data_IF_667801615637
#
_entry.id   IF_667801615637
#
_cell.length_a   1.000
_cell.length_b   1.000
_cell.length_c   1.000
_cell.angle_alpha   90.00
_cell.angle_beta   90.00
_cell.angle_gamma   90.00
#
_symmetry.space_group_name_H-M   'P 1'
#
loop_
_entity.id
_entity.type
_entity.pdbx_description
1 polymer ?
#
# COMPACT_ATOMS: atom_id res chain seq x y z
N UNK A 1 -12.74 21.14 12.43
CA UNK A 1 -14.20 21.41 12.84
C UNK A 1 -14.67 19.94 12.89
N UNK A 2 -14.74 18.93 11.87
CA UNK A 2 -15.04 17.58 11.57
C UNK A 2 -14.24 16.37 12.91
N UNK A 3 -12.81 16.88 12.96
CA UNK A 3 -12.10 15.89 13.41
C UNK A 3 -11.52 16.21 14.77
N UNK A 4 -12.02 17.61 15.09
CA UNK A 4 -12.12 18.12 16.90
C UNK A 4 -13.65 17.68 17.28
N UNK A 5 -14.62 17.66 16.93
CA UNK A 5 -15.40 17.12 17.08
C UNK A 5 -15.41 15.20 17.42
N UNK A 6 -14.73 14.80 16.40
CA UNK A 6 -14.59 13.41 16.73
C UNK A 6 -13.59 13.31 17.72
N UNK A 7 -12.54 14.27 17.70
CA UNK A 7 -11.96 13.87 19.21
C UNK A 7 -12.51 14.37 20.59
N UNK A 8 -13.61 15.07 20.49
CA UNK A 8 -14.43 15.50 21.33
C UNK A 8 -15.20 14.27 21.94
N UNK A 9 -15.59 13.26 20.88
CA UNK A 9 -16.36 12.38 21.20
C UNK A 9 -15.29 11.32 21.71
N UNK A 10 -14.42 11.05 21.40
CA UNK A 10 -13.59 9.81 21.68
C UNK A 10 -13.11 10.55 23.13
N UNK A 11 -12.92 11.22 23.57
CA UNK A 11 -12.92 11.96 25.40
C UNK A 11 -13.88 11.84 25.95
N UNK A 12 -15.15 11.61 25.43
CA UNK A 12 -16.40 11.08 25.93
C UNK A 12 -16.73 9.59 26.38
N UNK A 13 -16.02 8.77 25.60
CA UNK A 13 -16.47 7.70 25.05
C UNK A 13 -15.30 6.45 25.33
N UNK A 14 -14.02 7.08 25.96
CA UNK A 14 -12.97 6.33 26.04
C UNK A 14 -13.06 5.52 27.62
N UNK A 15 -13.47 6.08 28.06
CA UNK A 15 -13.61 5.82 29.73
C UNK A 15 -15.23 5.24 30.14
N UNK A 16 -15.96 5.48 29.29
CA UNK A 16 -17.65 5.33 30.01
C UNK A 16 -18.38 4.09 28.48
N UNK A 17 -17.84 3.54 27.72
CA UNK A 17 -17.92 2.44 26.57
C UNK A 17 -16.98 1.56 26.50
N UNK A 18 -17.13 0.32 26.29
CA UNK A 18 -16.59 -0.98 25.99
C UNK A 18 -16.24 -0.76 24.12
N UNK A 19 -17.10 -0.60 23.81
CA UNK A 19 -16.83 -0.60 22.25
C UNK A 19 -18.26 -0.12 21.80
N UNK A 20 -18.36 0.58 20.60
CA UNK A 20 -19.47 1.07 19.75
C UNK A 20 -20.51 -0.33 18.89
N UNK A 21 -19.87 -1.25 18.27
CA UNK A 21 -20.37 -2.53 17.72
C UNK A 21 -20.19 -4.06 18.75
N UNK A 22 -20.91 -4.24 19.58
CA UNK A 22 -21.39 -5.63 19.73
C UNK A 22 -20.95 -6.89 18.76
N UNK A 23 -20.89 -7.23 17.56
CA UNK A 23 -20.75 -7.57 16.55
C UNK A 23 -19.23 -7.33 15.91
N UNK A 24 -18.55 -8.07 16.63
CA UNK A 24 -16.80 -7.88 16.43
C UNK A 24 -16.19 -8.93 15.78
N UNK A 25 -16.58 -8.72 14.32
CA UNK A 25 -16.32 -10.11 13.40
C UNK A 25 -15.98 -9.27 12.18
N UNK A 26 -15.18 -9.62 11.19
CA UNK A 26 -15.28 -9.78 9.70
C UNK A 26 -15.87 -9.53 8.84
N UNK A 27 -17.72 -9.54 9.43
CA UNK A 27 -18.54 -8.83 8.78
C UNK A 27 -18.71 -7.52 8.47
N UNK A 28 -18.37 -6.82 9.81
CA UNK A 28 -18.56 -5.63 9.87
C UNK A 28 -17.37 -4.76 9.05
N UNK A 29 -17.72 -4.42 8.29
CA UNK A 29 -17.20 -3.18 6.84
C UNK A 29 -17.10 -1.93 6.87
N UNK A 30 -17.97 -1.48 7.03
CA UNK A 30 -17.90 0.22 7.42
C UNK A 30 -18.15 1.02 8.87
N UNK A 31 -17.14 1.63 9.01
CA UNK A 31 -16.54 2.55 8.27
C UNK A 31 -15.37 1.85 8.07
N UNK A 32 -14.99 0.89 8.29
CA UNK A 32 -13.48 -0.13 8.34
C UNK A 32 -13.85 -1.62 8.78
N UNK A 33 -13.02 -2.83 8.32
CA UNK A 33 -13.18 -3.92 8.97
C UNK A 33 -13.01 -4.00 10.34
N UNK A 34 -13.97 -4.54 11.25
CA UNK A 34 -13.59 -5.30 12.31
C UNK A 34 -13.54 -6.49 12.99
N UNK A 35 -12.04 -6.84 11.63
CA UNK A 35 -11.96 -8.12 12.26
C UNK A 35 -11.10 -8.20 13.46
N UNK A 36 -11.60 -9.58 13.75
CA UNK A 36 -10.44 -9.90 15.04
C UNK A 36 -10.68 -8.69 16.30
N UNK A 37 -12.08 -8.26 16.30
CA UNK A 37 -12.20 -7.35 17.51
C UNK A 37 -11.45 -6.01 17.28
N UNK A 38 -10.91 -5.58 16.29
CA UNK A 38 -10.23 -4.51 16.05
C UNK A 38 -11.79 -3.25 15.94
N UNK A 39 -11.18 -2.07 15.31
CA UNK A 39 -11.93 -0.92 15.10
C UNK A 39 -13.37 -0.49 15.58
N UNK A 40 -13.21 -1.04 16.52
CA UNK A 40 -14.83 -1.11 17.52
C UNK A 40 -14.98 0.18 18.39
N UNK A 41 -14.15 0.66 19.08
CA UNK A 41 -14.18 1.73 19.33
C UNK A 41 -13.95 3.49 18.94
N UNK A 42 -14.26 4.58 19.16
CA UNK A 42 -13.63 5.35 18.54
C UNK A 42 -12.67 5.92 18.62
N UNK A 43 -12.07 5.81 19.67
CA UNK A 43 -10.53 6.01 19.77
C UNK A 43 -9.63 5.09 18.77
N UNK A 44 -9.94 4.05 18.62
CA UNK A 44 -9.49 3.22 17.44
C UNK A 44 -10.05 3.62 16.08
N UNK A 45 -10.41 4.44 15.52
CA UNK A 45 -11.25 5.21 14.46
C UNK A 45 -10.77 6.40 14.09
N UNK A 46 -10.48 7.25 15.42
CA UNK A 46 -9.79 8.60 15.45
C UNK A 46 -8.38 8.68 14.44
N UNK A 47 -7.21 7.91 14.36
CA UNK A 47 -5.94 8.19 13.70
C UNK A 47 -6.67 8.01 12.37
N UNK A 48 -7.77 6.58 11.77
CA UNK A 48 -7.87 6.70 10.49
C UNK A 48 -8.72 8.16 9.80
N UNK A 49 -9.40 8.99 10.88
CA UNK A 49 -10.12 9.88 10.12
C UNK A 49 -8.84 11.29 10.34
N UNK A 50 -7.95 11.23 11.11
CA UNK A 50 -6.52 12.20 11.39
C UNK A 50 -5.67 11.77 9.59
N UNK A 51 -5.73 10.81 9.11
CA UNK A 51 -5.04 10.16 8.28
C UNK A 51 -5.73 10.64 7.05
N UNK A 52 -6.98 10.08 6.80
CA UNK A 52 -7.80 10.57 5.69
C UNK A 52 -8.07 12.29 5.80
N UNK A 53 -7.59 12.98 6.62
CA UNK A 53 -7.59 14.43 6.36
C UNK A 53 -6.23 15.17 5.91
N UNK A 54 -4.87 14.37 6.28
CA UNK A 54 -3.60 14.34 5.98
C UNK A 54 -3.38 14.37 4.32
N UNK A 55 -4.17 13.38 3.84
CA UNK A 55 -4.09 13.16 2.63
C UNK A 55 -4.85 14.15 1.67
N UNK A 56 -6.12 14.00 2.54
CA UNK A 56 -7.04 15.49 1.98
C UNK A 56 -6.27 17.02 1.58
N UNK A 57 -5.15 17.08 2.44
CA UNK A 57 -4.76 18.49 1.99
C UNK A 57 -3.46 18.50 1.70
N UNK A 58 -2.68 17.24 1.62
CA UNK A 58 -1.60 16.41 0.79
C UNK A 58 -1.97 17.09 -0.55
N UNK A 59 -3.35 15.97 -0.66
CA UNK A 59 -3.72 16.32 -2.15
C UNK A 59 -4.21 17.60 -3.12
N UNK A 60 -4.81 17.67 -1.78
CA UNK A 60 -5.34 19.92 -2.67
C UNK A 60 -3.96 20.61 -2.69
N UNK A 61 -2.84 20.47 -1.95
CA UNK A 61 -2.13 21.47 -2.33
C UNK A 61 -1.07 21.16 -3.40
N UNK A 62 -1.37 19.48 -3.65
CA UNK A 62 -0.74 19.17 -5.15
C UNK A 62 -1.60 19.76 -6.42
N UNK A 63 -3.11 19.45 -6.01
CA UNK A 63 -3.79 20.36 -7.51
C UNK A 63 -3.78 21.96 -7.67
N UNK A 64 -3.69 22.73 -6.34
CA UNK A 64 -3.27 24.09 -6.20
C UNK A 64 -1.90 24.17 -7.17
N UNK A 65 -1.25 23.78 -6.97
CA UNK A 65 -0.13 23.87 -8.18
C UNK A 65 0.25 23.47 -9.27
N UNK A 66 -0.72 22.72 -9.28
CA UNK A 66 -0.70 22.38 -11.04
C UNK A 66 -1.73 23.10 -12.00
N UNK A 67 -1.09 23.87 -12.94
CA UNK A 67 -1.70 25.05 -13.99
C UNK A 67 -2.62 24.19 -14.44
N UNK A 68 -3.93 24.85 -14.46
CA UNK A 68 -5.18 24.12 -15.40
C UNK A 68 -5.72 23.19 -15.05
N UNK A 69 -5.71 22.51 -13.67
CA UNK A 69 -6.82 21.16 -13.35
C UNK A 69 -6.14 20.19 -13.87
N UNK A 70 -5.43 19.92 -14.57
CA UNK A 70 -4.97 18.79 -15.23
C UNK A 70 -3.45 18.63 -14.90
N UNK A 71 -3.20 17.36 -13.82
CA UNK A 71 -1.75 17.43 -13.79
C UNK A 71 -1.34 16.69 -15.17
N UNK A 72 -0.25 17.57 -15.20
CA UNK A 72 0.68 17.72 -16.90
C UNK A 72 1.54 16.09 -16.42
N UNK A 73 0.98 15.43 -16.86
CA UNK A 73 1.39 13.38 -16.71
C UNK A 73 3.24 14.16 -16.96
N UNK A 74 3.84 14.20 -16.08
CA UNK A 74 5.72 14.32 -16.42
C UNK A 74 5.91 13.10 -16.74
N UNK A 75 7.15 13.57 -17.76
CA UNK A 75 7.34 12.34 -18.21
C UNK A 75 8.43 11.60 -17.26
N UNK A 76 8.15 10.51 -16.42
CA UNK A 76 8.54 9.88 -15.28
C UNK A 76 9.61 8.76 -15.77
N UNK A 77 10.65 9.45 -15.69
CA UNK A 77 11.76 8.01 -15.75
C UNK A 77 11.67 6.66 -15.02
N UNK A 78 11.85 5.79 -15.36
CA UNK A 78 11.76 4.02 -14.69
C UNK A 78 12.91 4.41 -13.31
N UNK A 79 12.36 3.76 -12.57
CA UNK A 79 12.92 3.87 -11.08
C UNK A 79 14.15 2.65 -11.50
N UNK A 80 15.50 3.12 -10.70
CA UNK A 80 16.86 2.47 -10.95
C UNK A 80 16.67 1.14 -9.85
N UNK A 81 16.73 0.18 -10.58
CA UNK A 81 16.71 -1.14 -9.64
C UNK A 81 18.23 -1.50 -9.05
N UNK A 82 17.58 -2.12 -8.14
CA UNK A 82 19.25 -2.41 -7.28
C UNK A 82 18.90 -4.44 -7.11
N UNK A 83 20.10 -4.44 -7.75
CA UNK A 83 20.50 -6.13 -7.36
C UNK A 83 20.34 -6.85 -5.98
N UNK A 84 19.81 -7.81 -5.81
CA UNK A 84 20.26 -8.30 -4.34
C UNK A 84 20.52 -10.29 -4.83
N UNK A 85 21.04 -10.48 -3.84
CA UNK A 85 21.11 -12.04 -3.76
C UNK A 85 19.79 -12.50 -2.88
N UNK A 86 19.03 -13.03 -3.09
CA UNK A 86 17.81 -13.88 -3.00
C UNK A 86 18.01 -15.27 -2.02
N UNK A 87 18.33 -15.28 -0.69
CA UNK A 87 18.13 -16.30 0.12
C UNK A 87 17.14 -17.18 0.34
N UNK A 88 16.10 -16.65 0.15
CA UNK A 88 14.21 -17.11 0.46
C UNK A 88 13.29 -16.24 0.08
N UNK A 89 12.42 -16.53 -0.27
CA UNK A 89 12.19 -17.90 -1.17
C UNK A 89 13.26 -18.38 -2.43
N UNK A 90 13.45 -19.66 -2.61
CA UNK A 90 13.39 -19.60 -4.04
C UNK A 90 12.55 -19.75 -5.28
N UNK A 91 12.29 -18.71 -5.42
CA UNK A 91 10.89 -18.12 -6.00
C UNK A 91 11.55 -17.64 -7.68
N UNK A 92 10.74 -17.87 -8.42
CA UNK A 92 10.78 -17.38 -10.18
C UNK A 92 10.29 -15.62 -9.93
N UNK A 93 10.80 -15.17 -10.81
CA UNK A 93 10.95 -13.86 -10.62
C UNK A 93 9.58 -13.56 -11.90
N UNK A 94 8.98 -12.39 -12.25
CA UNK A 94 8.53 -11.82 -13.08
C UNK A 94 8.96 -9.85 -13.37
N UNK A 95 8.83 -9.60 -14.69
CA UNK A 95 9.02 -8.73 -15.19
C UNK A 95 7.58 -7.40 -14.79
N UNK A 96 8.05 -6.55 -14.45
CA UNK A 96 6.96 -5.54 -14.10
C UNK A 96 6.02 -4.89 -15.12
N UNK A 97 5.80 -5.45 -16.24
CA UNK A 97 5.27 -4.72 -17.32
C UNK A 97 3.78 -5.36 -17.74
N UNK A 98 3.32 -4.32 -18.28
CA UNK A 98 1.89 -4.57 -19.11
C UNK A 98 1.59 -6.35 -19.70
N UNK A 99 0.58 -7.12 -19.67
CA UNK A 99 0.54 -8.42 -19.81
C UNK A 99 0.87 -9.77 -19.14
N UNK A 100 2.05 -9.08 -17.74
CA UNK A 100 2.34 -10.04 -17.12
C UNK A 100 2.07 -10.81 -16.10
N UNK A 101 1.35 -12.21 -15.69
CA UNK A 101 0.54 -12.27 -15.00
C UNK A 101 1.16 -12.63 -13.61
N UNK A 102 1.15 -11.63 -12.35
CA UNK A 102 2.11 -11.70 -11.43
C UNK A 102 1.88 -12.72 -10.60
N UNK A 103 0.57 -13.48 -10.57
CA UNK A 103 0.48 -14.93 -10.11
C UNK A 103 0.21 -15.95 -10.82
N UNK A 104 0.69 -15.92 -11.84
CA UNK A 104 0.35 -17.21 -12.93
C UNK A 104 -0.93 -17.07 -13.51
N UNK A 105 -1.93 -16.58 -12.73
CA UNK A 105 -3.02 -16.85 -13.36
C UNK A 105 -4.00 -15.53 -14.58
N UNK A 106 -4.86 -15.45 -15.13
CA UNK A 106 -5.12 -14.83 -15.92
C UNK A 106 -5.72 -13.42 -15.59
N UNK A 107 -6.55 -13.55 -14.28
CA UNK A 107 -6.88 -12.68 -13.23
C UNK A 107 -6.08 -11.51 -12.96
N UNK A 108 -4.40 -12.46 -12.72
CA UNK A 108 -3.61 -11.31 -12.25
C UNK A 108 -2.75 -10.41 -13.14
N UNK A 109 -3.20 -10.56 -14.48
CA UNK A 109 -2.79 -9.71 -15.28
C UNK A 109 -2.67 -8.07 -15.08
N UNK A 110 -1.30 -7.84 -15.17
CA UNK A 110 -1.24 -6.25 -15.67
C UNK A 110 -1.71 -5.48 -16.75
N UNK A 111 -2.62 -4.67 -16.44
CA UNK A 111 -3.08 -4.00 -17.46
C UNK A 111 -2.92 -2.74 -17.80
N UNK A 112 -2.36 -2.04 -16.54
CA UNK A 112 -1.82 -0.36 -16.74
C UNK A 112 -0.42 -0.39 -15.51
N UNK A 113 0.67 -0.28 -15.99
CA UNK A 113 2.30 -0.14 -14.80
C UNK A 113 2.35 1.10 -15.10
N UNK A 114 2.71 1.45 -13.46
CA UNK A 114 2.97 3.24 -13.53
C UNK A 114 4.60 2.98 -13.92
N UNK A 115 4.87 3.94 -15.03
CA UNK A 115 6.33 4.53 -15.70
C UNK A 115 8.19 4.24 -15.14
N UNK A 116 7.78 4.58 -13.85
CA UNK A 116 8.33 4.40 -12.81
C UNK A 116 8.91 2.90 -11.74
N UNK A 117 7.41 2.01 -12.40
CA UNK A 117 7.37 0.47 -11.97
C UNK A 117 7.99 -0.64 -13.42
N UNK A 118 8.36 0.03 -14.63
CA UNK A 118 8.25 -0.77 -15.72
C UNK A 118 9.61 -1.46 -15.71
N UNK A 119 10.76 -1.44 -14.87
CA UNK A 119 11.90 -1.85 -15.14
C UNK A 119 12.24 -2.75 -13.82
N UNK A 120 11.05 -2.87 -13.10
CA UNK A 120 11.37 -4.03 -12.14
C UNK A 120 11.22 -5.02 -12.29
N UNK A 121 11.54 -5.98 -11.70
CA UNK A 121 11.93 -7.63 -11.22
C UNK A 121 11.11 -8.25 -10.21
N UNK A 122 10.17 -8.41 -10.00
CA UNK A 122 9.12 -8.56 -9.20
C UNK A 122 9.69 -10.26 -8.36
N UNK A 123 9.25 -10.76 -7.69
CA UNK A 123 9.13 -12.01 -6.98
C UNK A 123 7.69 -12.60 -7.08
N UNK A 124 7.69 -13.97 -7.57
CA UNK A 124 6.33 -14.88 -7.85
C UNK A 124 5.96 -15.60 -6.03
N UNK A 125 4.53 -15.16 -5.86
CA UNK A 125 4.49 -16.45 -4.90
C UNK A 125 3.29 -16.92 -5.37
N UNK A 126 2.98 -17.89 -4.49
CA UNK A 126 1.33 -18.71 -4.77
C UNK A 126 0.38 -17.77 -3.87
N UNK A 127 -0.51 -17.66 -4.97
CA UNK A 127 -1.72 -16.73 -3.81
C UNK A 127 -2.01 -16.99 -2.58
N UNK A 128 -2.39 -18.80 -2.94
CA UNK A 128 -3.03 -19.29 -1.47
C UNK A 128 -1.94 -19.50 -0.61
N UNK A 129 -0.47 -19.54 -0.73
CA UNK A 129 0.39 -19.52 0.92
C UNK A 129 0.12 -18.72 1.09
N UNK A 130 0.22 -17.41 0.40
CA UNK A 130 0.44 -15.81 0.53
C UNK A 130 -0.67 -15.44 1.55
N UNK A 131 -1.82 -16.16 1.37
CA UNK A 131 -2.68 -15.93 2.44
C UNK A 131 -3.31 -16.92 3.31
N UNK A 132 -2.73 -18.14 3.42
CA UNK A 132 -2.24 -18.81 4.85
C UNK A 132 -1.38 -18.35 5.52
N UNK A 133 -0.14 -18.18 4.88
CA UNK A 133 1.88 -18.13 5.52
C UNK A 133 1.83 -16.61 5.18
N UNK A 134 1.60 -16.03 4.74
CA UNK A 134 2.05 -15.17 4.36
C UNK A 134 3.28 -14.51 3.53
N UNK A 135 3.92 -13.71 3.81
CA UNK A 135 4.72 -13.38 3.07
C UNK A 135 6.86 -13.50 3.95
N UNK A 136 7.54 -14.20 3.64
CA UNK A 136 8.83 -14.13 4.35
C UNK A 136 9.74 -13.70 2.80
N UNK A 137 10.67 -12.33 3.34
CA UNK A 137 11.54 -12.51 2.41
C UNK A 137 13.07 -12.49 2.97
N UNK A 138 13.74 -12.95 2.84
CA UNK A 138 14.89 -13.24 3.30
C UNK A 138 16.42 -13.14 1.73
N UNK A 139 16.91 -11.88 1.99
CA UNK A 139 17.86 -11.35 0.93
C UNK A 139 19.45 -10.83 1.41
N UNK A 140 20.31 -10.67 0.31
CA UNK A 140 21.34 -9.65 0.60
C UNK A 140 21.60 -8.59 0.21
N UNK A 141 22.11 -7.77 0.68
CA UNK A 141 22.74 -6.87 -0.54
C UNK A 141 23.65 -5.81 -0.03
N UNK A 142 25.12 -5.41 -1.35
CA UNK A 142 25.60 -4.82 -0.85
C UNK A 142 25.94 -3.70 -0.75
N UNK A 143 24.61 -2.79 -1.26
CA UNK A 143 24.76 -1.57 -0.64
C UNK A 143 22.79 -1.31 -0.69
N UNK A 144 23.13 0.15 0.63
CA UNK A 144 21.39 0.38 0.77
C UNK A 144 20.93 0.25 -0.21
N UNK A 145 19.36 -0.79 -0.18
CA UNK A 145 18.62 -0.36 -0.89
C UNK A 145 17.27 -0.69 -0.28
N UNK A 146 15.98 -0.09 -1.31
CA UNK A 146 14.72 0.23 -1.33
C UNK A 146 13.65 -1.01 -1.64
N UNK A 147 13.08 -2.46 -1.00
CA UNK A 147 12.08 -2.82 -1.86
C UNK A 147 10.81 -2.36 -1.68
N UNK A 148 10.54 -2.54 -3.23
CA UNK A 148 9.19 -2.15 -3.83
C UNK A 148 7.85 -2.83 -2.80
N UNK A 149 6.98 -2.44 -2.94
CA UNK A 149 5.67 -3.23 -2.02
C UNK A 149 4.74 -2.96 -3.20
N UNK A 150 3.83 -3.28 -3.29
CA UNK A 150 2.46 -3.07 -4.05
C UNK A 150 1.04 -3.57 -3.35
N UNK A 151 0.75 -2.68 -2.53
CA UNK A 151 -0.66 -3.39 -1.60
C UNK A 151 -1.96 -3.02 -2.19
N UNK A 152 -2.97 -4.08 -2.60
CA UNK A 152 -4.11 -4.00 -3.39
C UNK A 152 -5.22 -2.72 -2.33
N UNK A 153 -5.94 -2.09 -3.20
CA UNK A 153 -6.90 -1.13 -2.95
C UNK A 153 -7.98 -1.69 -2.42
N UNK A 154 -8.06 -2.51 -1.47
CA UNK A 154 -9.12 -3.33 -0.80
C UNK A 154 -8.89 -3.82 0.62
N UNK A 155 -10.25 -4.08 1.85
CA UNK A 155 -10.96 -4.19 2.73
C UNK A 155 -10.79 -5.81 2.99
N UNK A 156 -10.40 -6.72 1.80
CA UNK A 156 -10.66 -8.16 1.69
C UNK A 156 -9.49 -8.72 2.73
N UNK A 157 -9.71 -9.47 3.52
CA UNK A 157 -9.06 -10.28 4.46
C UNK A 157 -7.94 -10.80 3.49
N UNK A 158 -8.55 -11.18 1.58
CA UNK A 158 -7.47 -12.27 0.86
C UNK A 158 -6.14 -10.89 0.26
N UNK A 159 -6.02 -9.91 0.58
CA UNK A 159 -5.55 -8.62 0.78
C UNK A 159 -4.68 -8.72 1.99
N UNK A 160 -3.66 -8.37 2.03
CA UNK A 160 -2.60 -7.36 3.22
C UNK A 160 -2.78 -6.33 2.75
N UNK A 161 -3.00 -5.72 3.71
CA UNK A 161 -3.41 -4.24 4.22
C UNK A 161 -1.64 -3.58 4.72
N UNK A 162 -1.20 -2.24 4.39
CA UNK A 162 0.09 -1.58 4.59
C UNK A 162 0.01 -1.75 6.15
N UNK A 163 1.68 -2.08 6.26
CA UNK A 163 1.78 -1.53 7.94
C UNK A 163 1.31 -0.10 8.02
N UNK A 164 0.75 0.34 9.32
CA UNK A 164 0.35 1.58 10.08
C UNK A 164 1.17 2.01 11.14
N UNK A 165 1.55 2.97 10.85
CA UNK A 165 2.14 3.64 12.45
C UNK A 165 1.38 3.42 13.87
N UNK A 166 0.33 3.42 13.95
CA UNK A 166 -0.65 3.10 14.77
C UNK A 166 -0.80 1.52 15.75
N UNK A 167 -0.79 0.42 14.62
CA UNK A 167 -0.72 -0.83 15.13
C UNK A 167 0.39 -1.10 15.59
N UNK A 168 1.50 -0.37 14.96
CA UNK A 168 3.06 -1.01 15.05
C UNK A 168 3.68 0.22 14.93
N UNK A 169 4.77 0.84 16.44
CA UNK A 169 4.94 1.99 16.34
C UNK A 169 6.69 2.00 16.06
N UNK A 170 6.84 0.20 15.79
CA UNK A 170 8.58 -0.08 15.15
C UNK A 170 8.21 -0.31 13.47
N UNK A 171 6.58 0.26 12.82
CA UNK A 171 6.26 -0.44 11.80
C UNK A 171 6.40 0.92 10.66
N UNK A 172 7.65 2.20 11.13
CA UNK A 172 7.79 2.92 10.26
C UNK A 172 9.26 3.05 10.66
N UNK A 173 9.78 2.18 11.12
CA UNK A 173 11.68 2.00 11.08
C UNK A 173 12.31 2.28 9.61
N UNK A 174 11.67 1.55 8.46
CA UNK A 174 11.98 1.50 7.03
C UNK A 174 11.01 2.37 6.17
N UNK A 175 10.48 2.90 6.56
CA UNK A 175 9.97 4.40 6.14
C UNK A 175 8.47 3.76 5.47
N UNK A 176 7.78 2.64 6.18
CA UNK A 176 6.93 1.46 4.96
C UNK A 176 5.42 2.43 5.06
N UNK A 177 5.15 2.76 6.30
CA UNK A 177 3.93 3.49 6.21
C UNK A 177 3.57 4.20 4.97
N UNK A 178 4.32 5.11 4.52
CA UNK A 178 4.18 6.41 3.41
C UNK A 178 3.61 5.46 1.91
N UNK A 179 2.47 5.93 1.78
CA UNK A 179 2.02 5.40 0.10
C UNK A 179 3.16 6.49 -0.73
N UNK A 180 3.66 6.03 -1.46
CA UNK A 180 4.98 6.76 -2.47
C UNK A 180 4.31 6.56 -3.82
N UNK A 181 3.32 5.45 -4.59
CA UNK A 181 2.84 6.30 -5.73
C UNK A 181 1.10 5.36 -5.23
N UNK A 182 0.23 6.53 -5.57
CA UNK A 182 -1.12 5.91 -5.36
C UNK A 182 -1.68 5.68 -6.71
N UNK A 183 -2.87 4.64 -6.58
CA UNK A 183 -3.24 4.10 -7.99
C UNK A 183 -2.14 3.85 -8.72
N UNK A 184 -1.31 3.21 -8.98
CA UNK A 184 -0.36 2.78 -10.15
C UNK A 184 -0.02 1.86 -10.59
N UNK A 185 -1.13 1.18 -10.18
CA UNK A 185 -0.98 -0.81 -11.49
C UNK A 185 -2.73 -1.30 -11.14
N UNK A 186 -3.27 -1.41 -12.17
CA UNK A 186 -4.68 -2.13 -12.87
C UNK A 186 -3.89 -3.61 -12.42
N UNK A 187 -4.92 -4.30 -12.24
CA UNK A 187 -4.87 -5.58 -12.80
C UNK A 187 -6.33 -6.31 -13.21
N UNK A 188 -6.03 -6.95 -14.01
CA UNK A 188 -7.53 -7.39 -14.90
C UNK A 188 -8.50 -7.29 -14.17
N UNK A 189 -8.60 -8.54 -12.69
CA UNK A 189 -9.98 -8.40 -12.31
C UNK A 189 -9.43 -8.51 -11.07
N UNK A 190 -8.25 -7.67 -10.68
CA UNK A 190 -8.10 -7.40 -8.95
C UNK A 190 -7.70 -5.91 -9.00
N UNK A 191 -8.27 -5.43 -7.37
CA UNK A 191 -8.21 -4.31 -7.05
C UNK A 191 -6.97 -3.69 -7.40
N UNK A 192 -6.90 -2.19 -7.89
CA UNK A 192 -6.13 -1.23 -8.13
C UNK A 192 -4.97 -1.23 -6.91
N UNK A 193 -3.73 -0.71 -7.08
CA UNK A 193 -2.57 -1.10 -6.77
C UNK A 193 -1.92 0.34 -6.09
N UNK A 194 -1.54 0.68 -4.70
CA UNK A 194 -0.39 1.16 -4.26
C UNK A 194 0.80 0.89 -3.68
N UNK A 195 1.68 1.84 -4.17
CA UNK A 195 3.23 1.69 -3.80
C UNK A 195 3.84 1.59 -2.81
N UNK A 196 4.14 0.92 -1.99
CA UNK A 196 5.35 1.74 -0.40
C UNK A 196 6.28 0.91 -0.65
N UNK A 197 7.35 1.45 0.07
CA UNK A 197 8.72 1.30 -0.22
C UNK A 197 8.83 1.01 0.85
N UNK A 198 10.21 0.09 1.29
CA UNK A 198 11.44 -0.38 2.67
C UNK A 198 12.54 -0.49 2.51
N UNK A 199 12.58 0.34 3.06
CA UNK A 199 14.57 0.47 2.60
C UNK A 199 15.71 -0.52 4.37
N UNK A 200 16.42 -0.80 3.51
CA UNK A 200 17.00 -1.46 3.96
C UNK A 200 18.38 -1.49 3.92
N UNK A 201 19.81 -1.45 4.95
CA UNK A 201 20.98 -0.97 5.05
C UNK A 201 21.83 -2.03 4.41
N UNK A 202 22.79 -2.22 4.09
CA UNK A 202 23.81 -3.13 3.65
C UNK A 202 23.90 -4.47 4.18
N UNK A 203 23.96 -5.43 4.13
CA UNK A 203 24.03 -6.59 4.83
C UNK A 203 22.42 -7.19 4.44
N UNK A 204 22.61 -8.94 4.96
CA UNK A 204 21.74 -9.93 5.32
C UNK A 204 20.76 -9.40 6.07
N UNK A 205 19.15 -9.14 5.48
CA UNK A 205 18.43 -8.82 5.68
C UNK A 205 17.19 -10.06 5.65
N UNK A 206 15.97 -9.18 6.63
CA UNK A 206 14.67 -10.82 6.28
C UNK A 206 13.50 -9.45 6.79
N UNK A 207 12.59 -9.98 5.78
CA UNK A 207 11.09 -8.86 5.91
C UNK A 207 9.75 -10.30 6.01
N UNK A 208 8.98 -9.72 7.17
CA UNK A 208 8.33 -10.85 7.46
C UNK A 208 6.57 -9.96 7.37
N UNK A 209 5.97 -10.08 6.10
CA UNK A 209 4.70 -9.91 5.82
C UNK A 209 3.85 -10.55 5.97
N UNK A 210 2.38 -9.96 6.92
CA UNK A 210 1.40 -10.87 7.52
C UNK A 210 0.43 -11.53 6.04
N UNK A 211 -0.23 -12.26 6.54
CA UNK A 211 -1.52 -12.94 5.67
C UNK A 211 -2.14 -11.93 5.13
N UNK A 212 -2.18 -12.33 3.59
CA UNK A 212 -3.37 -12.35 2.46
C UNK A 212 -2.34 -11.85 1.41
N UNK A 213 -2.65 -11.56 0.50
CA UNK A 213 -1.92 -11.14 -1.44
C UNK A 213 -1.37 -9.54 -1.30
N UNK A 214 -0.12 -9.69 -1.41
CA UNK A 214 1.08 -8.31 -1.64
C UNK A 214 1.66 -8.56 -2.88
N UNK A 215 1.70 -7.56 -3.42
CA UNK A 215 3.00 -7.63 -4.93
C UNK A 215 4.24 -7.41 -4.26
N UNK A 216 5.26 -8.25 -4.27
CA UNK A 216 6.42 -7.59 -4.29
C UNK A 216 7.26 -7.48 -5.67
N UNK A 217 6.97 -6.37 -6.09
CA UNK A 217 7.60 -5.36 -6.86
C UNK A 217 9.32 -5.82 -7.31
N UNK A 218 10.23 -5.59 -6.34
CA UNK A 218 11.53 -5.85 -6.79
C UNK A 218 12.13 -4.83 -5.59
N UNK A 219 13.33 -4.47 -6.14
CA UNK A 219 14.13 -3.61 -5.23
C UNK A 219 14.86 -2.45 -6.39
N UNK A 220 15.30 -0.99 -5.75
CA UNK A 220 15.45 0.05 -6.33
C UNK A 220 17.12 0.32 -5.34
N UNK A 221 17.63 1.51 -5.84
CA UNK A 221 18.50 2.38 -5.38
C UNK A 221 17.64 2.93 -4.60
N UNK A 222 18.33 3.04 -2.69
CA UNK A 222 18.12 3.58 -2.02
C UNK A 222 18.63 5.13 -1.77
N UNK A 223 19.32 5.49 -2.41
CA UNK A 223 19.66 6.91 -2.77
C UNK A 223 18.96 7.77 -4.33
N UNK A 224 18.15 7.34 -4.75
CA UNK A 224 17.83 7.63 -5.81
C UNK A 224 16.67 8.75 -5.17
N UNK A 225 16.29 9.65 -5.68
CA UNK A 225 15.39 10.36 -5.95
C UNK A 225 14.08 9.75 -5.97
N UNK A 226 12.94 9.65 -5.04
CA UNK A 226 11.63 9.23 -5.03
C UNK A 226 11.11 10.32 -5.07
N UNK A 227 9.78 10.34 -5.80
CA UNK A 227 8.70 11.71 -5.93
C UNK A 227 7.52 11.26 -5.18
N UNK A 228 6.62 11.35 -4.09
CA UNK A 228 5.24 10.51 -4.12
C UNK A 228 4.42 11.46 -5.36
N UNK A 229 3.60 10.58 -5.25
CA UNK A 229 2.51 11.10 -6.76
C UNK A 229 1.41 10.26 -6.52
N UNK A 230 -0.06 10.55 -6.86
CA UNK A 230 -0.86 9.85 -7.80
C UNK A 230 -0.57 9.70 -9.18
N UNK A 231 -0.79 8.04 -9.54
CA UNK A 231 -0.33 7.86 -11.21
C UNK A 231 -1.98 8.02 -12.01
N UNK A 232 -2.99 7.79 -11.19
CA UNK A 232 -4.60 8.28 -11.61
C UNK A 232 -5.08 6.86 -12.77
N UNK A 233 -4.65 5.74 -12.36
CA UNK A 233 -5.07 4.33 -13.06
C UNK A 233 -6.45 4.27 -12.72
N UNK A 234 -7.89 5.55 -13.00
CA UNK A 234 -8.56 4.53 -13.16
C UNK A 234 -9.30 3.90 -14.04
N UNK A 235 -10.52 2.83 -13.67
CA UNK A 235 -10.97 1.89 -14.42
C UNK A 235 -12.43 2.68 -15.23
N UNK A 236 -12.81 1.92 -16.45
CA UNK A 236 -13.21 2.65 -17.56
C UNK A 236 -14.40 2.67 -17.13
N UNK A 237 -15.49 3.27 -16.51
CA UNK A 237 -16.64 3.60 -16.40
C UNK A 237 -17.15 4.26 -14.34
N UNK A 238 -16.18 4.14 -14.11
CA UNK A 238 -15.80 5.10 -12.81
C UNK A 238 -15.43 6.26 -13.29
N UNK A 239 -16.48 7.66 -12.69
CA UNK A 239 -16.20 8.42 -12.81
C UNK A 239 -15.12 8.71 -11.81
N UNK A 240 -14.29 9.64 -11.64
CA UNK A 240 -12.91 10.16 -11.05
C UNK A 240 -13.70 10.59 -9.55
N UNK A 241 -13.80 8.79 -9.24
CA UNK A 241 -14.32 9.14 -7.83
C UNK A 241 -13.15 10.13 -7.08
N UNK A 242 -13.55 11.13 -6.27
CA UNK A 242 -12.69 11.87 -6.09
C UNK A 242 -11.91 11.31 -4.33
N UNK A 243 -13.00 10.36 -4.26
CA UNK A 243 -12.11 9.48 -2.95
C UNK A 243 -10.52 9.33 -3.11
N UNK A 244 -10.09 9.34 -4.06
CA UNK A 244 -8.40 9.68 -3.91
C UNK A 244 -7.44 10.84 -3.22
N UNK A 245 -8.52 12.26 -3.29
CA UNK A 245 -7.88 12.80 -2.49
C UNK A 245 -7.79 12.81 -0.92
N UNK A 246 -8.52 11.54 -0.67
CA UNK A 246 -8.60 11.09 0.85
C UNK A 246 -7.78 9.85 0.89
N UNK A 247 -7.14 9.54 -0.01
CA UNK A 247 -5.90 8.50 -0.20
C UNK A 247 -4.64 8.86 -0.40
#
# INVERSE_FOLDING_TARGET
KALEYYEELVKLTKDTYFYANSMQTAQRRIPIGGDDGKNKTWEELLPHYERELANFKRNISLLKEAKNGKIKQKVVAPWKTANVTMLSPKSNSYAVKEGTKVYGTPISELIKVAPELKNLKGISFVEDQQNTEGTTLKFKNDTPVKLVVGYFNSDQKRFLLPPSLETNAAGNEMGEAEVILANAMNLKELPRVNIHTYTFKAGENQLNLGKGRVLILGFIDANQKIEPRDVGFIDAGEKEAVDWLFY
#
